data_IF_678267995443
#
_entry.id   IF_678267995443
#
_cell.length_a   1.000
_cell.length_b   1.000
_cell.length_c   1.000
_cell.angle_alpha   90.00
_cell.angle_beta   90.00
_cell.angle_gamma   90.00
#
_symmetry.space_group_name_H-M   'P 1'
#
loop_
_entity.id
_entity.type
_entity.pdbx_description
1 polymer ?
#
# COMPACT_ATOMS: atom_id res chain seq x y z
N UNK A 1 -4.80 -13.01 -2.57
CA UNK A 1 -6.26 -13.90 -2.95
C UNK A 1 -7.25 -12.89 -4.30
N UNK A 2 -6.75 -11.78 -4.01
CA UNK A 2 -7.02 -9.99 -4.65
C UNK A 2 -6.51 -10.43 -6.11
N UNK A 3 -5.95 -10.37 -5.83
CA UNK A 3 -4.24 -10.32 -7.00
C UNK A 3 -4.84 -11.60 -7.78
N UNK A 4 -4.92 -12.65 -7.63
CA UNK A 4 -5.36 -13.61 -8.26
C UNK A 4 -6.30 -14.03 -8.72
N UNK A 5 -7.50 -13.24 -8.44
CA UNK A 5 -8.89 -12.91 -9.02
C UNK A 5 -8.81 -12.58 -9.72
N UNK A 6 -8.33 -11.01 -10.20
CA UNK A 6 -8.24 -10.26 -11.18
C UNK A 6 -7.13 -10.81 -12.30
N UNK A 7 -5.77 -11.98 -11.69
CA UNK A 7 -5.54 -12.31 -13.00
C UNK A 7 -6.19 -13.50 -13.66
N UNK A 8 -7.09 -14.38 -12.93
CA UNK A 8 -8.15 -15.02 -13.59
C UNK A 8 -9.16 -14.66 -14.73
N UNK A 9 -9.87 -13.44 -14.01
CA UNK A 9 -10.62 -12.68 -14.45
C UNK A 9 -10.00 -12.16 -16.22
N UNK A 10 -8.79 -11.46 -16.10
CA UNK A 10 -7.65 -10.60 -17.03
C UNK A 10 -7.21 -11.54 -17.63
N UNK A 11 -6.82 -13.02 -17.64
CA UNK A 11 -6.70 -13.81 -18.80
C UNK A 11 -7.48 -14.74 -19.44
N UNK A 12 -8.85 -15.00 -18.60
CA UNK A 12 -9.77 -15.61 -19.05
C UNK A 12 -11.01 -15.03 -19.76
N UNK A 13 -10.62 -13.60 -20.03
CA UNK A 13 -11.26 -12.37 -20.83
C UNK A 13 -10.54 -12.70 -22.30
N UNK A 14 -9.60 -12.40 -22.62
CA UNK A 14 -9.00 -12.21 -23.81
C UNK A 14 -8.74 -13.53 -24.27
N UNK A 15 -8.40 -14.65 -23.47
CA UNK A 15 -8.28 -16.27 -24.03
C UNK A 15 -10.32 -16.71 -24.91
N UNK A 16 -11.15 -16.27 -23.94
CA UNK A 16 -12.34 -16.18 -24.37
C UNK A 16 -12.62 -15.54 -25.35
N UNK A 17 -12.02 -14.27 -25.40
CA UNK A 17 -12.30 -13.91 -26.95
C UNK A 17 -11.74 -13.94 -28.06
N UNK A 18 -10.56 -14.80 -27.54
CA UNK A 18 -9.79 -15.31 -28.56
C UNK A 18 -10.33 -16.47 -29.43
N UNK A 19 -10.91 -17.48 -28.67
CA UNK A 19 -11.30 -19.16 -28.91
C UNK A 19 -12.94 -18.44 -29.59
N UNK A 20 -13.52 -17.65 -29.21
CA UNK A 20 -15.03 -17.27 -29.61
C UNK A 20 -14.81 -16.15 -30.84
N UNK A 21 -13.66 -16.19 -31.24
CA UNK A 21 -13.35 -15.41 -33.00
C UNK A 21 -13.68 -13.80 -32.99
N UNK A 22 -14.02 -12.89 -31.90
CA UNK A 22 -14.44 -12.10 -31.62
C UNK A 22 -13.27 -10.51 -32.02
N UNK A 23 -11.57 -11.39 -32.11
CA UNK A 23 -10.93 -10.62 -32.57
C UNK A 23 -10.68 -9.97 -33.96
N UNK A 24 -10.87 -9.07 -34.16
CA UNK A 24 -11.23 -7.90 -35.65
C UNK A 24 -9.94 -7.05 -35.21
N UNK A 25 -8.82 -7.35 -36.35
CA UNK A 25 -7.76 -6.49 -36.48
C UNK A 25 -8.99 -4.84 -36.96
N UNK A 26 -7.51 -3.74 -36.96
CA UNK A 26 -8.15 -2.31 -36.87
C UNK A 26 -9.05 -2.49 -38.75
N UNK A 27 -8.82 -3.38 -39.37
CA UNK A 27 -9.26 -3.54 -41.02
C UNK A 27 -10.85 -4.07 -41.26
N UNK A 28 -10.91 -4.63 -40.04
CA UNK A 28 -12.32 -5.32 -39.31
C UNK A 28 -12.31 -7.05 -39.74
N UNK A 29 -11.32 -7.21 -40.55
CA UNK A 29 -10.99 -8.72 -40.64
C UNK A 29 -10.84 -9.55 -39.53
N UNK A 30 -11.84 -10.47 -39.29
CA UNK A 30 -10.98 -11.84 -38.23
C UNK A 30 -9.85 -12.12 -38.58
N UNK A 31 -8.85 -12.31 -37.22
CA UNK A 31 -7.49 -13.01 -37.51
C UNK A 31 -7.68 -14.75 -37.54
N UNK A 32 -8.67 -15.05 -37.52
CA UNK A 32 -8.42 -16.48 -37.48
C UNK A 32 -9.42 -16.97 -38.63
N UNK A 33 -9.20 -17.37 -39.62
CA UNK A 33 -10.15 -18.49 -40.62
C UNK A 33 -9.55 -19.73 -40.52
N UNK A 34 -10.06 -20.62 -40.25
CA UNK A 34 -10.25 -22.14 -40.76
C UNK A 34 -9.33 -22.74 -41.55
N UNK A 35 -8.35 -22.67 -42.32
CA UNK A 35 -8.23 -23.45 -43.43
C UNK A 35 -7.33 -22.52 -44.45
N UNK A 36 -7.10 -20.87 -44.25
CA UNK A 36 -6.90 -20.44 -45.39
C UNK A 36 -5.72 -19.15 -44.70
N UNK A 37 -4.90 -19.12 -43.62
CA UNK A 37 -3.73 -18.32 -42.99
C UNK A 37 -2.72 -19.18 -43.45
N UNK A 38 -1.88 -17.89 -44.41
CA UNK A 38 -0.07 -18.69 -44.12
C UNK A 38 0.68 -18.53 -42.67
N UNK A 39 1.20 -19.40 -42.92
CA UNK A 39 2.33 -19.92 -41.63
C UNK A 39 2.81 -18.91 -41.03
N UNK A 40 2.70 -17.71 -41.78
CA UNK A 40 4.21 -16.80 -41.05
C UNK A 40 2.92 -15.70 -40.44
N UNK A 41 1.26 -15.62 -41.00
CA UNK A 41 0.76 -14.79 -40.37
C UNK A 41 0.10 -15.57 -38.74
N UNK A 42 0.46 -16.87 -38.55
CA UNK A 42 -0.39 -17.65 -37.84
C UNK A 42 0.76 -17.42 -37.08
N UNK A 43 2.05 -17.33 -37.23
CA UNK A 43 3.24 -17.32 -36.03
C UNK A 43 2.95 -15.72 -35.35
N UNK A 44 3.13 -14.90 -36.24
CA UNK A 44 2.58 -13.39 -36.24
C UNK A 44 1.90 -13.19 -34.74
N UNK A 45 0.38 -14.02 -34.99
CA UNK A 45 -0.95 -14.04 -34.19
C UNK A 45 -0.57 -14.64 -32.79
N UNK A 46 0.11 -15.16 -32.75
CA UNK A 46 0.49 -16.58 -31.47
C UNK A 46 1.16 -15.71 -30.57
N UNK A 47 2.47 -15.21 -31.29
CA UNK A 47 3.01 -13.98 -30.35
C UNK A 47 2.78 -12.80 -30.22
N UNK A 48 2.04 -12.33 -30.70
CA UNK A 48 0.85 -10.85 -30.51
C UNK A 48 -0.06 -11.77 -29.41
N UNK A 49 -0.51 -12.36 -29.11
CA UNK A 49 -1.62 -13.06 -27.84
C UNK A 49 -0.96 -13.51 -26.78
N UNK A 50 0.41 -13.92 -27.18
CA UNK A 50 1.88 -14.33 -26.18
C UNK A 50 2.12 -13.29 -25.27
N UNK A 51 2.40 -11.79 -26.17
CA UNK A 51 3.21 -10.43 -25.74
C UNK A 51 1.75 -10.25 -24.63
N UNK A 52 0.98 -9.79 -25.23
CA UNK A 52 -0.61 -9.34 -24.61
C UNK A 52 -0.62 -10.26 -22.92
N UNK A 53 -0.53 -11.80 -23.26
CA UNK A 53 -0.73 -12.29 -21.72
C UNK A 53 0.80 -12.20 -21.09
N UNK A 54 1.87 -11.91 -21.35
CA UNK A 54 3.14 -11.76 -20.39
C UNK A 54 2.86 -10.34 -19.90
N UNK A 55 2.54 -9.26 -21.11
CA UNK A 55 2.33 -8.08 -20.23
C UNK A 55 1.26 -7.94 -19.42
N UNK A 56 -0.06 -8.92 -19.59
CA UNK A 56 -1.21 -8.87 -18.05
C UNK A 56 -0.58 -9.27 -16.82
N UNK A 57 0.25 -10.65 -17.09
CA UNK A 57 1.04 -10.96 -16.14
C UNK A 57 1.60 -10.68 -15.34
N UNK A 58 2.73 -9.29 -15.65
CA UNK A 58 3.70 -8.56 -15.21
C UNK A 58 3.01 -7.67 -14.53
N UNK A 59 1.94 -6.75 -15.36
CA UNK A 59 0.97 -6.09 -14.30
C UNK A 59 0.48 -6.26 -12.90
N UNK A 60 -0.20 -7.33 -13.42
CA UNK A 60 -0.38 -8.22 -11.59
C UNK A 60 0.18 -8.47 -10.39
N UNK A 61 1.08 -8.69 -11.22
CA UNK A 61 2.65 -8.66 -9.67
C UNK A 61 3.06 -7.35 -10.13
N UNK A 62 2.85 -6.34 -9.27
CA UNK A 62 2.99 -4.97 -8.95
C UNK A 62 4.63 -5.59 -8.10
N UNK A 63 5.66 -5.51 -8.90
CA UNK A 63 7.06 -5.41 -8.75
C UNK A 63 7.28 -4.09 -7.46
N UNK A 64 6.43 -2.87 -8.22
CA UNK A 64 6.78 -1.70 -7.62
C UNK A 64 5.94 -1.48 -5.95
N UNK A 65 4.73 -2.49 -5.59
CA UNK A 65 4.24 -2.39 -4.52
C UNK A 65 5.05 -2.66 -3.36
N UNK A 66 6.06 -3.51 -3.17
CA UNK A 66 6.91 -3.96 -1.99
C UNK A 66 8.08 -2.54 -1.96
N UNK A 67 7.83 -2.09 -3.18
CA UNK A 67 9.10 -0.82 -3.55
C UNK A 67 8.41 0.08 -2.71
N UNK A 68 7.89 0.57 -3.21
CA UNK A 68 6.90 1.71 -2.81
C UNK A 68 6.67 1.65 -1.40
N UNK A 69 6.28 0.46 -0.19
CA UNK A 69 5.68 0.44 0.86
C UNK A 69 7.48 0.66 1.45
N UNK A 70 8.36 0.37 1.15
CA UNK A 70 9.54 0.32 1.45
C UNK A 70 10.48 1.95 1.38
N UNK A 71 9.79 2.17 0.98
CA UNK A 71 10.47 3.70 0.48
C UNK A 71 9.60 4.65 1.46
N UNK A 72 8.21 4.33 1.76
CA UNK A 72 7.56 5.01 2.54
C UNK A 72 7.79 5.06 3.94
N UNK A 73 8.28 3.76 4.45
CA UNK A 73 8.63 3.50 5.51
C UNK A 73 10.10 3.90 5.93
N UNK A 74 10.97 3.49 5.19
CA UNK A 74 12.57 4.19 5.14
C UNK A 74 12.07 5.91 5.40
N UNK A 75 11.39 6.37 4.73
CA UNK A 75 11.39 8.06 4.73
C UNK A 75 11.16 8.40 5.95
N UNK A 76 9.75 7.46 6.73
CA UNK A 76 9.20 7.82 7.93
C UNK A 76 9.72 7.58 9.20
N UNK A 77 10.80 6.43 8.73
CA UNK A 77 12.10 6.26 9.60
C UNK A 77 13.17 7.34 10.17
N UNK A 78 13.31 7.72 9.02
CA UNK A 78 13.75 8.79 8.83
C UNK A 78 13.69 10.35 9.83
N UNK A 79 11.97 10.31 9.82
CA UNK A 79 11.94 11.67 10.54
C UNK A 79 11.50 11.05 12.03
N UNK A 80 11.38 9.51 12.07
CA UNK A 80 11.32 9.24 13.21
C UNK A 80 12.64 8.46 14.10
N UNK A 81 13.83 8.92 13.38
CA UNK A 81 15.21 8.49 13.81
C UNK A 81 15.29 8.54 15.05
N UNK A 82 15.13 9.44 15.64
CA UNK A 82 15.35 10.05 17.12
C UNK A 82 14.17 9.69 18.20
N UNK A 83 13.60 9.10 17.67
CA UNK A 83 12.70 8.33 18.69
C UNK A 83 12.00 7.03 18.41
N UNK A 84 12.62 6.55 17.51
CA UNK A 84 12.07 5.00 16.83
C UNK A 84 13.21 4.58 16.24
N UNK A 85 13.55 3.26 16.71
CA UNK A 85 15.00 2.20 16.07
C UNK A 85 14.36 1.18 15.55
N UNK A 86 13.10 1.07 15.16
CA UNK A 86 12.36 -0.14 14.48
C UNK A 86 11.21 -0.29 13.53
N UNK A 87 11.26 -1.03 12.24
CA UNK A 87 10.40 -0.83 11.42
C UNK A 87 8.97 -1.48 11.71
N UNK A 88 9.23 -2.22 12.48
CA UNK A 88 7.57 -2.82 12.70
C UNK A 88 7.11 -2.10 13.48
N UNK A 89 7.74 -1.05 14.59
CA UNK A 89 7.26 -0.35 15.35
C UNK A 89 6.94 1.04 14.81
N UNK A 90 7.19 1.49 14.09
CA UNK A 90 6.90 2.30 12.70
C UNK A 90 5.85 2.72 12.42
N UNK A 91 5.32 1.03 12.06
CA UNK A 91 4.07 0.89 11.51
C UNK A 91 2.80 0.08 12.70
N UNK A 92 3.47 -0.54 13.48
CA UNK A 92 2.24 -0.37 15.02
C UNK A 92 1.73 0.70 15.19
N UNK A 93 2.56 1.88 15.10
CA UNK A 93 2.41 3.26 16.15
C UNK A 93 0.97 3.60 15.63
N UNK A 94 0.63 3.72 13.88
CA UNK A 94 0.06 3.71 12.77
C UNK A 94 -1.46 3.40 12.80
N UNK A 95 -0.76 2.31 13.94
CA UNK A 95 -2.46 1.29 14.15
C UNK A 95 -3.08 1.16 15.55
N UNK A 96 -2.15 1.80 16.34
CA UNK A 96 -2.28 1.55 17.89
C UNK A 96 -4.22 2.46 18.19
N UNK A 97 -4.43 2.34 18.39
CA UNK A 97 -5.80 3.03 19.10
C UNK A 97 -6.04 3.50 20.53
N UNK A 98 -5.18 2.68 21.27
CA UNK A 98 -4.95 3.17 22.46
C UNK A 98 -3.41 3.33 23.03
N UNK A 99 -3.43 4.83 23.88
CA UNK A 99 -1.92 4.66 24.51
C UNK A 99 -2.26 4.98 25.81
N UNK A 100 -1.56 4.34 26.37
CA UNK A 100 -0.70 3.94 28.01
C UNK A 100 0.11 4.56 28.27
N UNK A 101 -0.03 6.08 28.85
CA UNK A 101 0.52 6.77 29.16
C UNK A 101 1.20 6.84 30.37
N UNK A 102 1.87 6.73 30.97
CA UNK A 102 2.45 7.42 32.17
C UNK A 102 2.01 8.44 32.88
N UNK A 103 1.38 8.48 34.06
CA UNK A 103 0.93 10.33 34.31
C UNK A 103 2.45 10.71 34.83
N UNK A 104 3.48 10.24 35.59
CA UNK A 104 4.65 11.01 36.05
C UNK A 104 5.63 11.27 35.58
N UNK A 105 6.40 12.26 35.18
CA UNK A 105 7.58 11.87 34.20
C UNK A 105 6.57 11.94 32.78
N UNK A 106 5.95 11.99 32.36
CA UNK A 106 5.55 11.71 31.03
C UNK A 106 4.10 12.25 30.30
N UNK A 107 3.16 12.66 31.58
CA UNK A 107 2.13 13.62 31.43
C UNK A 107 2.83 14.46 32.48
N UNK A 108 2.93 15.15 33.47
CA UNK A 108 3.96 15.68 34.35
C UNK A 108 5.30 16.08 33.86
N UNK A 109 5.79 17.44 34.19
CA UNK A 109 7.06 17.81 34.21
C UNK A 109 7.92 16.94 35.70
N UNK A 110 7.34 16.54 36.33
CA UNK A 110 7.74 15.73 37.24
C UNK A 110 8.22 16.76 38.48
N UNK A 111 8.15 18.00 38.30
CA UNK A 111 7.96 18.98 39.13
C UNK A 111 6.86 19.48 39.73
N UNK A 112 7.00 19.09 41.09
CA UNK A 112 6.01 19.63 42.36
C UNK A 112 6.22 20.86 42.65
N UNK A 113 5.30 21.59 42.50
CA UNK A 113 5.12 22.97 43.18
C UNK A 113 4.31 22.95 43.78
N UNK A 114 4.12 23.89 45.26
CA UNK A 114 2.81 23.88 45.72
C UNK A 114 1.74 25.07 45.56
N UNK A 115 0.44 24.36 45.07
CA UNK A 115 -0.38 25.51 44.61
C UNK A 115 -1.40 26.19 45.32
N UNK A 116 -1.62 25.49 46.41
CA UNK A 116 -2.30 25.84 47.23
C UNK A 116 -2.21 25.44 48.63
N UNK A 117 -1.75 26.32 49.90
CA UNK A 117 -1.60 25.74 51.24
C UNK A 117 -3.13 26.55 52.13
N UNK A 118 -3.56 26.15 52.80
CA UNK A 118 -4.38 26.30 54.21
C UNK A 118 -3.99 26.05 55.52
N UNK A 119 -3.66 27.32 55.85
CA UNK A 119 -3.35 27.43 57.50
C UNK A 119 -4.21 28.15 58.33
N UNK A 120 -4.27 27.61 59.31
CA UNK A 120 -5.94 28.46 60.40
C UNK A 120 -7.19 28.58 59.86
N UNK A 121 -7.28 28.31 58.78
CA UNK A 121 -8.65 28.57 58.00
C UNK A 121 -8.65 29.40 56.80
N UNK A 122 -7.32 30.11 57.20
CA UNK A 122 -6.90 31.12 55.44
C UNK A 122 -6.03 30.21 54.82
N UNK A 123 -7.16 30.80 53.14
CA UNK A 123 -5.87 30.13 51.44
C UNK A 123 -4.92 30.85 51.42
N UNK A 124 -3.71 30.43 51.79
CA UNK A 124 -2.81 30.87 51.16
C UNK A 124 -2.60 30.89 49.38
N UNK A 125 -2.92 31.66 48.97
CA UNK A 125 -2.87 31.23 47.32
C UNK A 125 -1.45 31.52 47.04
N UNK A 126 -0.26 30.83 46.35
CA UNK A 126 0.99 31.07 46.15
C UNK A 126 0.71 31.82 44.41
N UNK A 127 1.02 32.72 44.64
CA UNK A 127 0.99 33.71 43.33
C UNK A 127 2.68 33.36 42.47
N UNK A 128 2.59 32.77 41.63
CA UNK A 128 3.61 32.45 41.15
C UNK A 128 4.19 33.51 40.28
N UNK A 129 5.01 34.13 40.67
CA UNK A 129 5.61 35.52 40.07
C UNK A 129 6.82 35.31 39.34
N UNK A 130 6.62 34.70 37.67
CA UNK A 130 6.94 34.52 36.74
C UNK A 130 6.65 35.61 35.56
#
# INVERSE_FOLDING_TARGET
MIILIFLCDSFMIPLKRFFTGHIKNLDGSVQFVKGHTSVKDAIDGAVKILTVAVTIMVVVVPEGLPLAVTLILAYSMKMLANKVLRLSACETIGSTTTICNNKTGTLTLNQMTVVEAHVGGIKLTYSDDG
#
